data_IF_719862293177
#
_entry.id   IF_719862293177
#
_cell.length_a   1.000
_cell.length_b   1.000
_cell.length_c   1.000
_cell.angle_alpha   90.00
_cell.angle_beta   90.00
_cell.angle_gamma   90.00
#
_symmetry.space_group_name_H-M   'P 1'
#
loop_
_entity.id
_entity.type
_entity.pdbx_description
1 polymer ?
#
# COMPACT_ATOMS: atom_id res chain seq x y z
N UNK A 1 -1.62 -15.20 0.01
CA UNK A 1 -1.02 -14.00 0.78
C UNK A 1 -1.15 -14.75 2.05
N UNK A 2 0.22 -13.60 2.91
CA UNK A 2 0.34 -14.02 4.68
C UNK A 2 -0.95 -14.16 5.16
N UNK A 3 -2.04 -13.83 4.97
CA UNK A 3 -3.72 -13.68 5.54
C UNK A 3 -3.94 -14.70 5.22
N UNK A 4 -4.02 -15.68 4.28
CA UNK A 4 -4.56 -16.21 4.04
C UNK A 4 -6.41 -16.08 2.66
N UNK A 5 -5.98 -14.45 2.59
CA UNK A 5 -6.92 -14.00 1.83
C UNK A 5 -6.12 -14.54 0.29
N UNK A 6 -6.91 -15.39 -0.66
CA UNK A 6 -6.57 -15.16 -2.17
C UNK A 6 -6.45 -13.90 -3.21
N UNK A 7 -5.39 -14.08 -3.56
CA UNK A 7 -5.48 -12.63 -4.41
C UNK A 7 -5.30 -12.90 -5.60
N UNK A 8 -4.81 -11.89 -6.39
CA UNK A 8 -4.30 -11.97 -8.21
C UNK A 8 -4.15 -11.24 -8.76
N UNK A 9 -3.37 -11.04 -9.83
CA UNK A 9 -3.17 -10.02 -10.56
C UNK A 9 -1.31 -9.07 -9.25
N UNK A 10 -1.57 -8.07 -8.98
CA UNK A 10 -1.08 -7.14 -8.37
C UNK A 10 -1.32 -7.56 -6.65
N UNK A 11 -2.14 -8.24 -5.89
CA UNK A 11 -2.97 -8.43 -4.93
C UNK A 11 -4.15 -8.40 -4.92
N UNK A 12 -4.64 -7.81 -6.05
CA UNK A 12 -6.53 -8.12 -5.78
C UNK A 12 -6.72 -9.14 -5.50
N UNK A 13 -8.13 -8.21 -4.53
CA UNK A 13 -8.86 -9.38 -3.87
C UNK A 13 -10.34 -9.57 -4.57
N UNK A 14 -10.30 -8.79 -4.72
CA UNK A 14 -11.63 -8.83 -5.87
C UNK A 14 -11.47 -8.88 -7.32
N UNK A 15 -12.71 -9.00 -8.63
CA UNK A 15 -12.33 -8.68 -10.05
C UNK A 15 -14.11 -8.82 -10.01
N UNK A 16 -14.55 -7.86 -10.66
CA UNK A 16 -15.79 -7.57 -11.74
C UNK A 16 -16.61 -7.76 -10.27
N UNK A 17 -16.38 -6.85 -8.84
CA UNK A 17 -17.21 -7.11 -7.73
C UNK A 17 -17.25 -8.18 -7.20
N UNK A 18 -16.29 -9.40 -7.04
CA UNK A 18 -16.44 -10.53 -6.49
C UNK A 18 -14.91 -10.96 -6.02
N UNK A 19 -15.34 -11.66 -5.08
CA UNK A 19 -14.03 -12.35 -4.30
C UNK A 19 -13.15 -12.92 -5.44
N UNK A 20 -12.18 -13.22 -5.26
CA UNK A 20 -10.72 -13.73 -6.11
C UNK A 20 -11.01 -15.30 -5.08
N UNK A 21 -11.50 -16.53 -6.34
CA UNK A 21 -11.48 -17.61 -5.69
C UNK A 21 -9.82 -18.77 -6.10
N UNK A 22 -9.57 -19.60 -5.79
CA UNK A 22 -8.62 -20.50 -6.10
C UNK A 22 -9.09 -21.22 -7.62
N UNK A 23 -7.68 -21.29 -8.24
CA UNK A 23 -7.84 -21.14 -9.42
C UNK A 23 -8.25 -20.34 -10.58
N UNK A 24 -8.17 -19.14 -10.24
CA UNK A 24 -9.15 -18.11 -11.16
C UNK A 24 -7.91 -17.30 -11.91
N UNK A 25 -7.83 -17.62 -12.98
CA UNK A 25 -7.42 -16.76 -14.47
C UNK A 25 -7.16 -16.04 -14.83
N UNK A 26 -6.59 -15.01 -15.03
CA UNK A 26 -6.31 -14.06 -15.74
C UNK A 26 -5.93 -13.40 -16.98
N UNK A 27 -6.32 -12.85 -18.29
CA UNK A 27 -5.09 -12.51 -19.06
C UNK A 27 -4.16 -11.02 -18.74
N UNK A 28 -3.06 -11.23 -19.35
CA UNK A 28 -2.54 -9.84 -19.27
C UNK A 28 -3.18 -8.71 -18.55
N UNK A 29 -4.03 -8.57 -19.74
CA UNK A 29 -4.93 -7.24 -20.38
C UNK A 29 -6.12 -7.03 -19.52
N UNK A 30 -6.58 -7.97 -19.09
CA UNK A 30 -7.55 -8.01 -17.77
C UNK A 30 -7.02 -7.81 -16.63
N UNK A 31 -5.68 -8.25 -16.20
CA UNK A 31 -4.86 -7.99 -15.06
C UNK A 31 -4.73 -6.78 -14.65
N UNK A 32 -3.85 -6.06 -15.78
CA UNK A 32 -3.39 -4.52 -16.66
C UNK A 32 -4.89 -3.33 -15.76
N UNK A 33 -5.62 -4.22 -16.43
CA UNK A 33 -7.25 -2.88 -16.17
C UNK A 33 -7.90 -3.38 -14.41
N UNK A 34 -7.35 -4.40 -13.86
CA UNK A 34 -7.75 -4.98 -12.65
C UNK A 34 -6.82 -3.77 -11.81
N UNK A 35 -5.73 -3.92 -12.13
CA UNK A 35 -4.92 -3.12 -11.48
C UNK A 35 -4.97 -1.44 -11.53
N UNK A 36 -4.98 -1.18 -12.67
CA UNK A 36 -5.34 0.83 -13.02
C UNK A 36 -6.98 0.56 -11.76
N UNK A 37 -7.56 0.18 -11.70
CA UNK A 37 -9.08 -0.07 -10.88
C UNK A 37 -8.89 0.04 -9.48
N UNK A 38 -8.03 -0.96 -8.72
CA UNK A 38 -7.38 -0.80 -8.02
C UNK A 38 -6.66 0.74 -7.53
N UNK A 39 -5.60 1.25 -7.90
CA UNK A 39 -4.60 2.06 -8.36
C UNK A 39 -6.09 3.67 -8.20
N UNK A 40 -7.08 3.40 -9.07
CA UNK A 40 -7.89 4.62 -9.07
C UNK A 40 -8.47 4.62 -7.33
N UNK A 41 -8.72 3.63 -7.34
CA UNK A 41 -9.64 3.32 -5.78
C UNK A 41 -8.41 4.03 -4.71
N UNK A 42 -7.20 3.56 -5.01
CA UNK A 42 -6.54 4.22 -4.22
C UNK A 42 -6.02 5.59 -3.64
N UNK A 43 -5.98 6.09 -4.91
CA UNK A 43 -5.64 7.61 -5.61
C UNK A 43 -7.10 8.30 -4.94
N UNK A 44 -8.15 7.93 -5.29
CA UNK A 44 -9.37 8.98 -4.32
C UNK A 44 -9.53 8.62 -3.11
N UNK A 45 -9.50 7.45 -2.66
CA UNK A 45 -9.02 7.59 -1.52
C UNK A 45 -7.72 8.92 -0.53
N UNK A 46 -6.88 8.64 -1.13
CA UNK A 46 -5.60 9.40 -0.67
C UNK A 46 -6.75 10.97 -0.42
N UNK A 47 -6.86 11.42 -1.68
CA UNK A 47 -7.72 12.48 -2.04
C UNK A 47 -8.79 12.94 -1.25
N UNK A 48 -9.82 12.00 -0.92
CA UNK A 48 -10.00 12.32 0.27
C UNK A 48 -9.84 12.36 1.65
N UNK A 49 -9.04 11.35 2.22
CA UNK A 49 -8.87 10.95 3.15
C UNK A 49 -7.44 11.83 3.83
N UNK A 50 -6.63 12.50 2.71
CA UNK A 50 -5.40 13.12 3.38
C UNK A 50 -5.74 14.51 3.17
N UNK A 51 -5.14 15.14 4.06
CA UNK A 51 -5.81 16.54 3.90
C UNK A 51 -4.42 17.28 3.97
N UNK A 52 -3.39 17.64 3.80
CA UNK A 52 -2.21 18.14 3.77
C UNK A 52 -1.88 18.34 1.75
N UNK A 53 -1.24 19.16 0.88
CA UNK A 53 -1.23 18.97 0.12
C UNK A 53 -0.02 18.24 -0.46
N UNK A 54 0.12 17.36 -1.73
CA UNK A 54 0.96 16.08 -1.85
C UNK A 54 1.49 15.99 -3.14
N UNK A 55 3.06 15.93 -3.68
CA UNK A 55 2.76 15.74 -5.47
C UNK A 55 2.35 14.88 -5.60
N UNK A 56 2.53 14.44 -6.92
CA UNK A 56 2.39 12.94 -7.69
C UNK A 56 2.63 11.81 -7.03
N UNK A 57 3.94 12.28 -7.23
CA UNK A 57 4.77 10.98 -6.17
C UNK A 57 4.48 10.70 -4.79
N UNK A 58 4.45 11.90 -4.08
CA UNK A 58 4.05 11.26 -3.10
C UNK A 58 2.99 10.80 -3.08
N UNK A 59 1.42 11.25 -3.82
CA UNK A 59 0.44 10.39 -3.67
C UNK A 59 0.66 9.01 -3.85
N UNK A 60 1.56 8.85 -5.13
CA UNK A 60 1.66 6.77 -5.84
C UNK A 60 2.17 6.25 -4.50
N UNK A 61 2.79 6.94 -3.46
CA UNK A 61 3.72 6.43 -2.44
C UNK A 61 3.02 5.49 -1.64
N UNK A 62 1.48 7.03 -0.77
CA UNK A 62 0.77 6.87 0.09
C UNK A 62 -0.27 5.48 -0.72
N UNK A 63 -0.40 5.97 -1.59
CA UNK A 63 -1.62 5.00 -2.13
C UNK A 63 -1.51 4.08 -2.05
N UNK A 64 -0.30 3.38 -2.68
CA UNK A 64 0.42 2.18 -2.57
C UNK A 64 0.36 1.63 -0.93
N UNK A 65 1.05 2.14 -0.18
CA UNK A 65 1.01 1.93 1.04
C UNK A 65 -0.30 1.71 1.61
N UNK A 66 -1.31 2.80 1.74
CA UNK A 66 -1.52 3.10 2.91
C UNK A 66 -3.38 2.36 2.29
N UNK A 67 -4.39 3.21 1.57
CA UNK A 67 -5.68 2.06 1.22
C UNK A 67 -5.51 0.80 0.62
N UNK A 68 -4.03 0.89 -0.50
CA UNK A 68 -3.94 -0.64 -1.32
C UNK A 68 -3.45 -1.56 -0.30
N UNK A 69 -2.43 -1.49 -0.07
CA UNK A 69 -1.26 -2.75 0.61
C UNK A 69 -1.48 -2.48 2.17
N UNK A 70 -2.01 -1.84 3.54
CA UNK A 70 -2.28 -2.23 4.45
C UNK A 70 -3.78 -2.17 4.34
N UNK A 71 -4.33 -1.43 3.75
CA UNK A 71 -5.93 -1.17 3.70
C UNK A 71 -6.57 -0.08 4.56
N UNK A 72 -7.92 0.84 4.38
CA UNK A 72 -8.05 1.56 5.10
C UNK A 72 -8.71 1.46 6.49
N UNK A 73 -8.79 0.30 7.37
CA UNK A 73 -8.89 -0.09 8.32
C UNK A 73 -7.59 -0.06 9.19
N UNK A 74 -6.53 -0.90 8.95
CA UNK A 74 -5.09 -0.64 9.01
C UNK A 74 -4.93 1.15 9.37
N UNK A 75 -4.92 1.45 7.81
CA UNK A 75 -4.44 3.21 7.52
C UNK A 75 -4.75 4.07 8.74
N UNK A 76 -6.59 4.06 9.25
CA UNK A 76 -6.79 4.97 9.66
C UNK A 76 -6.55 5.20 11.20
N UNK A 77 -5.94 3.90 11.90
CA UNK A 77 -5.32 4.17 13.70
C UNK A 77 -3.65 3.93 13.37
N UNK A 78 -3.15 4.12 12.24
CA UNK A 78 -1.63 4.30 11.70
C UNK A 78 -1.28 5.41 12.24
N UNK A 79 -0.08 5.27 13.10
CA UNK A 79 0.79 6.47 13.31
C UNK A 79 1.46 7.30 12.26
N UNK A 80 1.19 6.85 10.88
CA UNK A 80 1.95 7.17 9.72
C UNK A 80 0.69 8.12 9.67
N UNK A 81 -0.54 7.81 9.38
CA UNK A 81 -1.62 8.81 8.93
C UNK A 81 -2.22 9.93 9.93
N UNK A 82 -1.85 9.48 11.55
CA UNK A 82 -1.69 10.28 12.11
C UNK A 82 -0.71 11.51 11.87
N UNK A 83 0.45 10.70 11.83
CA UNK A 83 1.38 12.25 11.66
C UNK A 83 1.20 12.94 10.24
N UNK A 84 0.86 12.46 9.48
CA UNK A 84 0.41 12.81 7.95
C UNK A 84 -0.57 14.07 8.24
N UNK A 85 -1.89 14.23 8.70
CA UNK A 85 -2.71 14.98 9.18
C UNK A 85 -2.41 15.51 9.68
N UNK A 86 -1.58 15.42 10.74
CA UNK A 86 -1.04 16.62 11.53
C UNK A 86 0.15 17.51 10.45
N UNK A 87 0.35 16.93 9.84
CA UNK A 87 1.64 18.04 8.68
C UNK A 87 3.20 17.66 9.17
N UNK A 88 3.24 16.73 9.73
CA UNK A 88 4.85 16.07 10.28
C UNK A 88 4.86 15.27 9.01
N UNK A 89 5.06 15.43 7.53
CA UNK A 89 5.21 14.47 6.43
C UNK A 89 6.66 13.46 6.62
N UNK A 90 7.27 14.22 7.15
CA UNK A 90 8.65 13.61 7.23
C UNK A 90 8.78 12.25 7.95
N UNK A 91 7.69 12.89 9.47
CA UNK A 91 7.63 11.55 10.56
C UNK A 91 6.77 10.60 9.96
N UNK A 92 5.80 10.71 9.22
CA UNK A 92 4.97 10.23 8.38
C UNK A 92 5.66 9.10 7.25
N UNK A 93 6.04 9.63 6.32
CA UNK A 93 6.71 8.54 5.24
C UNK A 93 7.72 8.03 5.56
N UNK A 94 8.67 8.53 6.54
CA UNK A 94 9.45 7.53 7.50
C UNK A 94 8.73 6.35 7.89
N UNK A 95 7.52 6.44 8.84
CA UNK A 95 6.75 5.49 9.34
C UNK A 95 6.40 4.00 8.61
N UNK A 96 6.03 4.60 7.08
CA UNK A 96 5.47 3.73 6.30
C UNK A 96 6.94 2.82 6.43
N UNK A 97 8.44 2.58 6.62
CA UNK A 97 9.22 1.03 6.69
C UNK A 97 9.02 0.23 8.03
N UNK A 98 8.20 0.93 9.03
CA UNK A 98 8.05 0.21 10.08
C UNK A 98 6.77 -1.00 9.93
N UNK A 99 6.30 -1.14 8.57
CA UNK A 99 5.13 -2.14 8.15
C UNK A 99 6.02 -3.23 7.69
N UNK A 100 6.67 -4.05 8.38
CA UNK A 100 7.82 -5.16 7.83
C UNK A 100 7.24 -6.14 8.20
N UNK A 101 5.93 -6.34 8.75
CA UNK A 101 5.65 -7.93 9.78
C UNK A 101 4.52 -8.29 8.98
N UNK A 102 4.94 -9.86 8.53
CA UNK A 102 3.72 -10.53 7.87
C UNK A 102 3.09 -11.81 9.14
N UNK A 103 1.56 -11.26 9.64
CA UNK A 103 1.59 -12.70 10.62
C UNK A 103 2.41 -12.57 12.04
N UNK A 104 2.86 -11.35 12.56
CA UNK A 104 3.80 -11.14 13.89
C UNK A 104 5.73 -11.36 13.38
N UNK A 105 5.74 -12.07 12.04
CA UNK A 105 7.03 -12.48 11.60
C UNK A 105 7.98 -11.16 11.14
N UNK A 106 8.92 -10.93 11.25
CA UNK A 106 10.27 -10.02 11.07
C UNK A 106 10.48 -9.97 9.19
N UNK A 107 9.54 -9.22 8.64
CA UNK A 107 10.17 -9.61 7.16
C UNK A 107 11.81 -9.29 7.03
N UNK A 108 12.29 -8.93 7.38
CA UNK A 108 13.99 -8.41 7.16
C UNK A 108 14.68 -9.60 7.62
N UNK A 109 14.10 -10.41 8.35
CA UNK A 109 14.67 -11.88 8.43
C UNK A 109 14.20 -12.99 7.42
N UNK A 110 15.47 -12.93 6.46
CA UNK A 110 15.05 -14.00 5.35
C UNK A 110 14.14 -15.08 4.78
N UNK A 111 14.29 -15.79 6.30
CA UNK A 111 14.00 -17.07 6.49
C UNK A 111 12.47 -16.85 6.84
N UNK A 112 11.83 -15.88 7.13
CA UNK A 112 10.44 -15.92 6.97
C UNK A 112 9.78 -15.80 5.69
N UNK A 113 10.24 -15.79 4.63
CA UNK A 113 10.08 -15.42 3.58
C UNK A 113 9.15 -14.44 2.98
N UNK A 114 9.33 -13.22 3.75
CA UNK A 114 8.39 -11.78 3.43
C UNK A 114 8.91 -10.62 2.88
N UNK A 115 10.77 -11.13 2.43
CA UNK A 115 11.23 -9.61 2.09
C UNK A 115 11.25 -8.56 1.42
N UNK A 116 10.32 -9.10 0.48
CA UNK A 116 9.14 -8.47 -0.78
C UNK A 116 8.87 -7.19 -0.05
N UNK A 117 7.93 -7.68 1.58
CA UNK A 117 7.32 -6.54 1.68
C UNK A 117 8.17 -5.31 2.13
N UNK A 118 9.73 -5.81 3.05
CA UNK A 118 10.50 -4.65 3.12
C UNK A 118 10.90 -3.65 1.90
N UNK A 119 11.05 -4.09 0.88
CA UNK A 119 11.72 -3.87 -0.63
C UNK A 119 10.17 -2.68 -0.90
N UNK A 120 9.03 -3.14 -0.92
CA UNK A 120 7.93 -2.78 -1.50
C UNK A 120 7.62 -1.27 0.01
N UNK A 121 8.34 -1.57 1.48
CA UNK A 121 7.82 -0.71 2.37
C UNK A 121 9.17 0.57 1.86
N UNK A 122 10.06 0.75 1.37
CA UNK A 122 11.67 0.94 1.03
C UNK A 122 10.85 1.90 0.04
N UNK A 123 10.21 1.60 -1.03
CA UNK A 123 9.82 2.23 -2.33
C UNK A 123 8.65 2.61 -2.55
N UNK A 124 7.89 2.73 -1.66
CA UNK A 124 6.57 3.69 -1.01
C UNK A 124 7.20 4.95 -0.22
N UNK A 125 7.79 4.65 1.30
CA UNK A 125 8.20 5.75 2.07
C UNK A 125 9.49 6.37 0.96
N UNK A 126 9.73 6.39 -0.30
CA UNK A 126 10.69 7.01 -0.80
C UNK A 126 9.81 7.75 -2.01
N UNK A 127 9.37 7.07 -2.23
CA UNK A 127 7.86 7.60 -3.31
C UNK A 127 7.41 9.32 -2.02
N UNK A 128 6.47 8.75 -1.17
CA UNK A 128 6.25 9.51 -0.50
C UNK A 128 7.01 10.94 0.68
N UNK A 129 8.34 10.56 0.68
CA UNK A 129 9.12 11.32 1.30
C UNK A 129 10.00 12.12 0.05
N UNK A 130 9.38 11.92 -1.67
CA UNK A 130 9.96 12.56 -2.67
C UNK A 130 10.11 14.32 -2.56
N UNK A 131 10.94 14.52 -2.39
CA UNK A 131 11.13 16.62 -1.97
C UNK A 131 10.91 17.03 -0.60
N UNK A 132 10.43 16.15 0.29
CA UNK A 132 10.34 16.87 1.56
C UNK A 132 11.47 17.94 2.08
N UNK A 133 12.69 17.16 1.65
CA UNK A 133 13.68 17.92 2.14
C UNK A 133 14.11 18.72 1.44
N UNK A 134 13.73 19.09 0.24
CA UNK A 134 14.28 20.03 -0.26
C UNK A 134 13.61 21.49 -0.66
#
# INVERSE_FOLDING_TARGET
>A
DGAGIWTICRGAIMVDGKPVIPGMKLSKGKCDRVNAIERDKALAWVAKNIKVPLTESQKAGIASFCPYNIGPGKCFPSTFYKRLNAGDRKGACESIRWWIKDGGRDCRTRSNNCYGQVIRRDQESALACWGIDQ
#
